data_IF_808160377507
#
_entry.id   IF_808160377507
#
_cell.length_a   1.000
_cell.length_b   1.000
_cell.length_c   1.000
_cell.angle_alpha   90.00
_cell.angle_beta   90.00
_cell.angle_gamma   90.00
#
_symmetry.space_group_name_H-M   'P 1'
#
loop_
_entity.id
_entity.type
_entity.pdbx_description
1 polymer ?
#
# COMPACT_ATOMS: atom_id res chain seq x y z
N UNK A 1 2.59 -41.94 -23.90
CA UNK A 1 2.13 -42.13 -22.23
C UNK A 1 2.30 -40.77 -22.02
N UNK A 2 1.03 -39.57 -22.37
CA UNK A 2 1.07 -38.07 -21.91
C UNK A 2 0.66 -37.72 -21.03
N UNK A 3 1.05 -37.59 -19.93
CA UNK A 3 0.83 -37.20 -18.59
C UNK A 3 1.17 -36.04 -18.53
N UNK A 4 -1.02 -35.87 -18.57
CA UNK A 4 -1.25 -34.50 -18.35
C UNK A 4 -1.34 -34.06 -17.12
N UNK A 5 -1.05 -33.39 -16.66
CA UNK A 5 -0.59 -32.84 -15.30
C UNK A 5 -1.30 -31.71 -15.70
N UNK A 6 -2.65 -31.68 -15.26
CA UNK A 6 -3.70 -30.26 -14.88
C UNK A 6 -2.89 -29.25 -14.22
N UNK A 7 -1.85 -28.70 -14.07
CA UNK A 7 -2.46 -27.40 -15.28
C UNK A 7 -3.99 -26.59 -15.40
N UNK A 8 -4.60 -26.63 -13.78
CA UNK A 8 -5.38 -25.69 -13.67
C UNK A 8 -4.51 -24.13 -13.42
N UNK A 9 -4.94 -23.71 -14.42
CA UNK A 9 -4.68 -22.25 -14.34
C UNK A 9 -5.93 -21.35 -13.52
N UNK A 10 -5.51 -20.69 -11.96
CA UNK A 10 -6.43 -20.05 -11.25
C UNK A 10 -6.26 -18.51 -11.38
N UNK A 11 -7.01 -17.69 -11.79
CA UNK A 11 -6.68 -16.54 -12.29
C UNK A 11 -6.65 -15.97 -10.82
N UNK A 12 -7.75 -16.56 -10.14
CA UNK A 12 -8.29 -15.76 -8.71
C UNK A 12 -7.05 -15.89 -7.70
N UNK A 13 -6.10 -16.86 -7.80
CA UNK A 13 -5.30 -16.79 -7.20
C UNK A 13 -4.09 -16.39 -7.84
N UNK A 14 -3.49 -15.93 -8.95
CA UNK A 14 -2.84 -15.25 -9.81
C UNK A 14 -3.11 -13.79 -8.76
N UNK A 15 -4.62 -13.11 -9.49
CA UNK A 15 -4.89 -11.82 -8.50
C UNK A 15 -4.66 -11.49 -7.32
N UNK A 16 -4.79 -12.73 -6.19
CA UNK A 16 -4.46 -12.32 -4.91
C UNK A 16 -2.81 -12.45 -4.73
N UNK A 17 -2.00 -12.88 -5.35
CA UNK A 17 -1.06 -13.17 -5.39
C UNK A 17 0.11 -11.76 -5.79
N UNK A 18 -0.50 -11.38 -7.05
CA UNK A 18 -0.31 -9.78 -7.51
C UNK A 18 -0.80 -8.45 -6.23
N UNK A 19 -1.96 -8.59 -6.01
CA UNK A 19 -2.46 -8.06 -4.96
C UNK A 19 -1.09 -7.69 -3.96
N UNK A 20 -0.97 -9.19 -3.46
CA UNK A 20 -0.34 -8.86 -2.17
C UNK A 20 0.92 -8.49 -2.21
N UNK A 21 1.58 -8.81 -3.80
CA UNK A 21 3.25 -7.82 -3.70
C UNK A 21 2.53 -6.71 -4.25
N UNK A 22 1.84 -6.04 -4.73
CA UNK A 22 1.60 -4.58 -4.95
C UNK A 22 1.28 -3.94 -3.26
N UNK A 23 0.59 -4.57 -2.69
CA UNK A 23 0.61 -4.05 -1.39
C UNK A 23 1.63 -3.93 -0.30
N UNK A 24 2.77 -4.91 -0.94
CA UNK A 24 4.11 -4.65 -0.17
C UNK A 24 4.83 -3.97 -0.83
N UNK A 25 4.66 -4.09 -1.77
CA UNK A 25 5.52 -2.81 -2.47
C UNK A 25 5.34 -1.11 -1.99
N UNK A 26 3.55 -1.20 -1.66
CA UNK A 26 3.16 0.08 -1.14
C UNK A 26 3.65 0.32 0.10
N UNK A 27 3.46 -0.79 1.18
CA UNK A 27 3.95 -0.58 2.40
C UNK A 27 5.44 -0.32 2.32
N UNK A 28 6.40 -0.88 1.58
CA UNK A 28 7.40 -0.34 1.65
C UNK A 28 7.74 1.22 1.47
N UNK A 29 7.48 1.38 0.72
CA UNK A 29 7.14 2.78 0.06
C UNK A 29 6.61 3.95 1.09
N UNK A 30 5.93 3.62 1.54
CA UNK A 30 4.77 4.34 2.85
C UNK A 30 5.77 4.33 4.24
N UNK A 31 6.19 3.32 4.03
CA UNK A 31 7.12 3.26 5.73
C UNK A 31 8.39 3.98 5.14
N UNK A 32 9.16 4.44 4.13
CA UNK A 32 10.07 5.10 3.78
C UNK A 32 9.92 6.48 3.38
N UNK A 33 8.51 6.44 2.97
CA UNK A 33 7.64 8.05 3.05
C UNK A 33 7.42 8.16 4.60
N UNK A 34 7.18 7.48 5.75
CA UNK A 34 7.10 8.20 6.89
C UNK A 34 8.36 8.69 7.58
N UNK A 35 9.13 7.95 7.43
CA UNK A 35 10.45 7.94 8.10
C UNK A 35 11.51 9.50 7.25
N UNK A 36 10.99 9.88 6.05
CA UNK A 36 11.41 10.88 5.02
C UNK A 36 10.73 12.01 5.90
N UNK A 37 9.58 12.31 5.75
CA UNK A 37 8.68 13.19 6.63
C UNK A 37 8.81 13.48 8.14
N UNK A 38 9.15 12.61 8.93
CA UNK A 38 9.26 12.36 9.81
C UNK A 38 9.97 13.94 11.01
N UNK A 39 11.24 13.68 9.96
CA UNK A 39 12.35 15.23 10.37
C UNK A 39 11.54 16.38 10.43
N UNK A 40 10.71 16.70 9.19
CA UNK A 40 9.85 17.73 8.70
C UNK A 40 8.65 18.01 9.48
N UNK A 41 7.85 17.12 10.02
CA UNK A 41 6.90 17.26 10.80
C UNK A 41 7.11 17.47 12.40
N UNK A 42 8.11 16.77 12.75
CA UNK A 42 8.50 17.23 14.13
C UNK A 42 9.01 18.76 14.23
N UNK A 43 9.49 19.25 13.30
CA UNK A 43 10.02 20.67 12.54
C UNK A 43 8.83 21.76 13.05
N UNK A 44 7.52 21.06 12.60
CA UNK A 44 6.34 21.84 12.64
C UNK A 44 5.87 22.09 10.88
N UNK A 45 6.38 21.74 9.97
CA UNK A 45 6.16 21.57 8.67
C UNK A 45 4.45 20.86 8.10
N UNK A 46 3.60 21.78 8.33
CA UNK A 46 2.17 21.45 8.32
C UNK A 46 2.18 20.39 7.16
N UNK A 47 2.19 20.63 6.17
CA UNK A 47 2.30 19.74 4.98
C UNK A 47 2.83 18.22 5.25
N UNK A 48 3.95 18.39 6.13
CA UNK A 48 4.70 17.20 6.54
C UNK A 48 4.05 16.69 7.47
N UNK A 49 3.35 16.92 8.30
CA UNK A 49 2.07 16.50 9.41
C UNK A 49 1.00 16.04 8.85
N UNK A 50 0.73 16.43 8.05
CA UNK A 50 -0.23 15.56 7.00
C UNK A 50 -0.68 14.49 6.50
N UNK A 51 0.79 14.75 5.71
CA UNK A 51 1.15 13.58 4.78
C UNK A 51 1.72 12.43 5.45
N UNK A 52 2.26 12.88 7.37
CA UNK A 52 2.72 11.45 8.11
C UNK A 52 1.68 11.13 8.60
N UNK A 53 0.60 11.63 9.06
CA UNK A 53 -0.47 11.25 9.91
C UNK A 53 -1.34 10.25 8.57
N UNK A 54 -1.72 10.92 7.37
CA UNK A 54 -2.05 10.12 6.18
C UNK A 54 -1.71 8.42 5.93
N UNK A 55 -0.59 8.62 5.90
CA UNK A 55 0.50 7.51 5.83
C UNK A 55 0.69 6.48 6.84
N UNK A 56 0.76 7.02 8.10
CA UNK A 56 0.47 6.22 9.25
C UNK A 56 -1.02 5.97 9.25
N UNK A 57 -1.51 6.45 9.20
CA UNK A 57 -3.40 6.14 8.49
C UNK A 57 -3.44 4.80 7.21
N UNK A 58 -3.03 4.60 6.38
CA UNK A 58 -2.58 3.75 5.45
C UNK A 58 -2.04 2.36 5.64
N UNK A 59 -0.85 2.58 6.47
CA UNK A 59 0.20 1.48 6.84
C UNK A 59 -0.41 0.39 7.08
N UNK A 60 -1.15 0.30 8.15
CA UNK A 60 -1.69 -1.44 8.50
C UNK A 60 -2.66 -1.76 7.69
N UNK A 61 -3.66 -1.39 6.74
CA UNK A 61 -4.28 -1.81 5.18
C UNK A 61 -3.02 -2.45 4.84
N UNK A 62 -2.12 -1.89 3.91
CA UNK A 62 -1.23 -2.32 3.24
C UNK A 62 -0.70 -3.80 3.79
N UNK A 63 -0.47 -3.37 5.20
CA UNK A 63 0.11 -4.11 6.31
C UNK A 63 -0.34 -5.76 6.37
N UNK A 64 -1.74 -5.64 6.09
CA UNK A 64 -3.03 -6.33 5.50
C UNK A 64 -3.17 -7.41 4.29
N UNK A 65 -2.16 -6.82 3.81
CA UNK A 65 -1.87 -7.21 2.00
C UNK A 65 -3.39 -6.47 1.23
N UNK A 66 -3.49 -5.30 1.89
CA UNK A 66 -5.07 -4.90 1.23
C UNK A 66 -4.55 -3.77 0.36
N UNK A 67 -5.13 -4.00 -1.14
CA UNK A 67 -4.65 -2.40 -2.26
C UNK A 67 -5.00 -1.40 -1.11
N UNK A 68 -4.41 -0.20 -1.71
CA UNK A 68 -4.30 1.09 -1.40
C UNK A 68 -6.08 1.67 -1.91
N UNK A 69 -6.21 1.21 -3.36
CA UNK A 69 -7.29 1.61 -3.99
C UNK A 69 -8.29 1.39 -3.09
N UNK A 70 -8.41 0.49 -2.12
CA UNK A 70 -10.14 -0.05 -1.47
C UNK A 70 -10.07 0.56 -0.35
N UNK A 71 -9.10 1.36 0.13
CA UNK A 71 -8.86 2.19 1.28
C UNK A 71 -10.34 3.12 1.51
N UNK A 72 -10.48 3.47 0.70
CA UNK A 72 -11.57 4.94 0.52
C UNK A 72 -11.13 5.82 0.94
N UNK A 73 -9.82 6.63 0.57
CA UNK A 73 -9.28 7.76 0.72
C UNK A 73 -10.52 9.22 0.33
N UNK A 74 -10.63 9.81 0.66
CA UNK A 74 -11.38 11.12 0.88
C UNK A 74 -10.70 11.97 -0.14
N UNK A 75 -11.42 13.01 -1.01
CA UNK A 75 -10.82 13.62 -1.84
C UNK A 75 -9.30 14.98 -1.48
N UNK A 76 -9.91 15.04 -0.43
CA UNK A 76 -8.45 15.98 0.11
C UNK A 76 -7.11 15.04 0.75
N UNK A 77 -7.55 13.55 0.92
CA UNK A 77 -6.77 12.77 1.31
C UNK A 77 -5.88 12.22 0.11
N UNK A 78 -6.97 12.11 -0.94
CA UNK A 78 -6.61 12.00 -2.60
C UNK A 78 -5.09 13.12 -3.29
N UNK A 79 -6.13 13.95 -2.96
CA UNK A 79 -4.74 15.40 -3.55
C UNK A 79 -3.54 15.58 -2.58
N UNK A 80 -3.41 14.73 -1.37
CA UNK A 80 -2.38 14.94 -0.13
C UNK A 80 -1.36 13.98 -0.61
N UNK A 81 -1.76 13.01 -1.87
CA UNK A 81 -0.43 12.08 -1.79
C UNK A 81 0.22 12.59 -3.15
#
# INVERSE_FOLDING_TARGET
NVIHVANGVNPAADIEVINTELALADLEAVDKAINRYAKSAKGGDKHAVAIKALLEKIQPHLNEAKPLRSFGLDKEETALL
#
